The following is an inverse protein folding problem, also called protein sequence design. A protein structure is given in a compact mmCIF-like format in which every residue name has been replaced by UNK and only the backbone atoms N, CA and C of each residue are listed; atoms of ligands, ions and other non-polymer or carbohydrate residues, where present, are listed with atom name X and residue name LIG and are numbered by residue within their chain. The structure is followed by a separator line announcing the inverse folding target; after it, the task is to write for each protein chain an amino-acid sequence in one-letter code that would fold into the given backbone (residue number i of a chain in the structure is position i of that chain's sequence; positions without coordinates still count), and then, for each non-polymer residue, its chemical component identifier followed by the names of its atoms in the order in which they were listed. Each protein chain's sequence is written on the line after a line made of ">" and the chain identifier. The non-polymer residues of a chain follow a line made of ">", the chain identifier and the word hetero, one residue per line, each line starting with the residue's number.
data_IF_053276452572
#
_entry.id   IF_053276452572
#
_cell.length_a   1.000
_cell.length_b   1.000
_cell.length_c   1.000
_cell.angle_alpha   90.00
_cell.angle_beta   90.00
_cell.angle_gamma   90.00
#
_symmetry.space_group_name_H-M   'P 1'
#
loop_
_entity.id
_entity.type
_entity.pdbx_description
1 polymer ?
#
# COMPACT_ATOMS: atom_id res chain seq x y z
N UNK A 1 -24.34 1.20 14.30
CA UNK A 1 -23.34 0.20 16.12
C UNK A 1 -22.69 0.86 15.77
N UNK A 2 -21.98 1.76 16.84
CA UNK A 2 -20.40 2.51 17.50
C UNK A 2 -19.37 1.07 17.34
N UNK A 3 -19.52 0.00 17.93
CA UNK A 3 -18.84 -1.49 18.04
C UNK A 3 -18.00 -1.25 16.62
N UNK A 4 -18.84 -1.62 15.49
CA UNK A 4 -18.04 -1.75 14.08
C UNK A 4 -16.55 -0.64 13.89
N UNK A 5 -16.89 0.92 14.30
CA UNK A 5 -16.40 1.58 13.95
C UNK A 5 -14.74 1.74 14.83
N UNK A 6 -15.01 1.19 15.92
CA UNK A 6 -13.85 1.18 16.83
C UNK A 6 -12.67 -0.09 16.55
N UNK A 7 -13.60 -0.94 16.03
CA UNK A 7 -12.07 -1.99 15.87
C UNK A 7 -11.99 -1.78 14.27
N UNK A 8 -12.70 -0.98 13.46
CA UNK A 8 -12.05 -0.27 12.47
C UNK A 8 -10.94 0.59 12.74
N UNK A 9 -10.59 1.65 13.37
CA UNK A 9 -10.02 2.88 14.34
C UNK A 9 -9.09 1.78 14.83
N UNK A 10 -9.10 1.13 15.31
CA UNK A 10 -7.81 0.26 16.32
C UNK A 10 -6.83 -0.36 15.56
N UNK A 11 -7.68 -0.98 14.56
CA UNK A 11 -6.58 -1.79 13.79
C UNK A 11 -6.23 -1.42 12.45
N UNK A 12 -6.76 -0.11 12.26
CA UNK A 12 -5.98 0.54 10.89
C UNK A 12 -4.60 0.82 10.90
N UNK A 13 -4.04 1.23 9.65
CA UNK A 13 -3.07 2.22 10.13
C UNK A 13 -3.20 3.32 9.29
N UNK A 14 -2.62 4.46 10.00
CA UNK A 14 -2.42 5.80 9.73
C UNK A 14 -2.44 5.81 8.12
N UNK A 15 -3.04 7.08 7.80
CA UNK A 15 -3.57 7.54 6.38
C UNK A 15 -1.85 7.95 6.13
N UNK A 16 -1.13 8.44 6.61
CA UNK A 16 0.11 9.09 6.78
C UNK A 16 1.36 7.82 6.24
N UNK A 17 1.14 7.09 6.55
CA UNK A 17 1.71 5.60 6.66
C UNK A 17 1.57 4.56 5.32
N UNK A 18 0.41 4.97 4.32
CA UNK A 18 -0.19 4.29 3.97
C UNK A 18 0.52 4.43 2.29
N UNK A 19 0.71 3.82 1.42
CA UNK A 19 0.99 3.63 0.42
C UNK A 19 -0.51 3.96 -0.46
N UNK A 20 -0.61 4.80 -1.43
CA UNK A 20 -2.18 4.90 -2.46
C UNK A 20 -1.48 5.23 -3.88
N UNK A 21 -2.23 5.54 -5.13
CA UNK A 21 -1.92 5.03 -6.51
C UNK A 21 -2.95 6.31 -7.01
N UNK A 22 -2.99 7.11 -7.89
CA UNK A 22 -3.67 7.96 -8.66
C UNK A 22 -3.32 7.79 -10.18
N UNK A 23 -4.58 7.41 -11.10
CA UNK A 23 -5.80 6.51 -10.81
C UNK A 23 -5.54 5.55 -9.88
N UNK A 24 -6.92 5.16 -9.39
CA UNK A 24 -7.36 3.76 -8.93
C UNK A 24 -6.66 2.95 -9.90
N UNK A 25 -6.11 1.47 -9.35
CA UNK A 25 -6.25 0.79 -10.38
C UNK A 25 -6.59 -0.43 -10.58
N UNK A 26 -7.51 -1.23 -8.93
CA UNK A 26 -8.53 -2.04 -9.13
C UNK A 26 -9.76 -2.16 -9.08
N UNK A 27 -10.47 -0.33 -8.64
CA UNK A 27 -11.71 -0.04 -8.26
C UNK A 27 -12.62 0.15 -10.30
N UNK A 28 -13.70 -0.70 -9.94
CA UNK A 28 -14.70 -0.45 -11.04
C UNK A 28 -14.88 0.68 -11.52
N UNK A 29 -15.33 1.64 -12.78
CA UNK A 29 -15.60 2.45 -12.97
C UNK A 29 -16.87 3.16 -12.14
N UNK A 30 -17.59 2.19 -12.11
CA UNK A 30 -18.81 2.62 -11.15
C UNK A 30 -18.91 2.87 -10.18
N UNK A 31 -18.63 2.17 -9.61
CA UNK A 31 -18.04 2.84 -8.03
C UNK A 31 -16.98 3.81 -8.17
N UNK A 32 -16.52 4.27 -8.84
CA UNK A 32 -15.41 5.83 -8.81
C UNK A 32 -16.65 7.08 -9.04
N UNK A 33 -17.45 6.25 -10.04
CA UNK A 33 -18.56 7.14 -10.41
C UNK A 33 -19.64 7.71 -8.96
N UNK A 34 -20.14 6.65 -8.22
CA UNK A 34 -20.63 6.26 -7.53
C UNK A 34 -19.95 7.40 -6.03
N UNK A 35 -18.66 7.13 -6.10
CA UNK A 35 -17.78 7.95 -4.73
C UNK A 35 -17.91 8.94 -5.18
N UNK A 36 -17.82 9.44 -6.17
CA UNK A 36 -18.16 10.77 -6.73
C UNK A 36 -19.12 11.56 -6.51
N UNK A 37 -20.72 11.03 -6.71
CA UNK A 37 -21.62 11.33 -6.55
C UNK A 37 -21.70 11.79 -4.99
N UNK A 38 -21.27 10.58 -4.25
CA UNK A 38 -21.54 10.99 -2.71
C UNK A 38 -20.24 11.73 -2.31
N UNK A 39 -19.73 12.21 -2.79
CA UNK A 39 -18.85 13.29 -2.33
C UNK A 39 -19.13 14.53 -2.88
N UNK A 40 -19.85 14.44 -3.82
CA UNK A 40 -20.38 15.97 -4.12
C UNK A 40 -21.92 16.42 -3.19
N UNK A 41 -23.05 14.93 -2.72
CA UNK A 41 -23.72 15.32 -1.89
C UNK A 41 -23.05 15.84 -0.60
N UNK A 42 -21.94 15.25 0.01
CA UNK A 42 -21.61 15.65 1.21
C UNK A 42 -21.18 16.93 1.00
N UNK A 43 -19.97 17.43 0.57
CA UNK A 43 -19.93 18.63 0.25
C UNK A 43 -20.59 19.57 0.24
N UNK A 44 -21.77 19.45 -0.59
CA UNK A 44 -23.22 20.00 -0.86
C UNK A 44 -23.91 20.44 0.62
N UNK A 45 -24.12 19.10 1.13
CA UNK A 45 -24.75 19.27 2.83
C UNK A 45 -23.63 19.93 3.36
N UNK A 46 -22.70 19.95 4.10
CA UNK A 46 -22.07 20.54 4.97
C UNK A 46 -21.44 21.94 4.02
N UNK A 47 -21.99 22.48 3.15
CA UNK A 47 -21.85 23.49 2.37
C UNK A 47 -20.41 23.86 2.41
N UNK A 48 -19.40 22.90 1.88
CA UNK A 48 -18.19 23.50 2.06
C UNK A 48 -17.65 24.30 0.90
N UNK A 49 -16.33 25.09 1.75
CA UNK A 49 -15.85 26.01 1.06
C UNK A 49 -14.18 25.74 1.14
N UNK A 50 -13.59 25.13 0.01
CA UNK A 50 -12.16 25.08 -0.55
C UNK A 50 -12.05 23.42 0.10
N UNK A 51 -11.15 23.13 0.60
CA UNK A 51 -10.98 21.75 0.22
C UNK A 51 -12.24 20.75 1.73
N UNK A 52 -12.24 19.59 1.03
CA UNK A 52 -12.94 18.14 1.60
C UNK A 52 -12.42 17.19 1.10
N UNK A 53 -11.53 16.09 2.57
CA UNK A 53 -11.01 14.69 2.35
C UNK A 53 -12.51 13.89 2.83
N UNK A 54 -12.55 12.62 2.18
CA UNK A 54 -13.36 11.95 2.43
C UNK A 54 -12.81 10.34 2.51
N UNK A 55 -13.08 9.54 3.19
CA UNK A 55 -12.02 8.33 3.34
C UNK A 55 -13.59 7.28 3.39
N UNK A 56 -13.41 6.41 2.33
CA UNK A 56 -14.69 5.19 2.09
C UNK A 56 -13.25 3.75 2.23
N UNK A 57 -14.39 2.95 2.51
CA UNK A 57 -14.07 1.72 2.77
C UNK A 57 -15.04 0.79 1.25
N UNK A 58 -14.66 -0.41 0.45
CA UNK A 58 -14.86 -0.75 -0.58
C UNK A 58 -15.36 -2.45 0.03
N UNK A 59 -16.21 -3.08 0.29
CA UNK A 59 -16.08 -4.28 0.35
C UNK A 59 -17.71 -5.05 -0.38
N UNK A 60 -17.52 -6.11 -1.47
CA UNK A 60 -18.15 -6.84 -2.35
C UNK A 60 -19.09 -5.61 -3.09
N UNK A 61 -18.22 -4.30 -3.64
CA UNK A 61 -18.83 -3.82 -4.62
C UNK A 61 -20.26 -2.68 -3.56
N UNK A 62 -20.17 -2.71 -2.68
CA UNK A 62 -21.02 -1.84 -1.53
C UNK A 62 -19.38 -0.43 -1.02
N UNK A 63 -20.07 0.86 -0.89
CA UNK A 63 -19.44 2.00 -0.45
C UNK A 63 -19.98 2.25 0.61
N UNK A 64 -18.18 2.27 1.99
CA UNK A 64 -18.55 2.59 2.75
C UNK A 64 -18.12 4.39 3.27
N UNK A 65 -18.69 4.89 3.90
CA UNK A 65 -18.25 6.24 4.38
C UNK A 65 -17.26 6.22 5.69
N UNK A 66 -16.38 5.89 5.90
CA UNK A 66 -15.81 6.01 6.92
C UNK A 66 -15.44 7.07 8.04
N UNK A 67 -15.10 8.37 7.09
CA UNK A 67 -15.01 9.69 8.03
C UNK A 67 -15.20 10.92 6.82
N UNK A 68 -15.56 11.84 7.12
CA UNK A 68 -15.75 13.18 6.40
C UNK A 68 -15.07 14.68 7.13
N UNK A 69 -13.68 15.16 6.21
CA UNK A 69 -13.03 16.06 7.17
C UNK A 69 -12.97 16.90 5.83
N UNK A 70 -14.15 18.33 6.35
CA UNK A 70 -13.97 19.48 5.15
C UNK A 70 -13.12 20.77 5.96
N UNK A 71 -11.70 20.01 5.58
CA UNK A 71 -10.38 20.62 5.51
C UNK A 71 -9.23 19.95 4.62
N UNK A 72 -8.29 20.65 4.35
CA UNK A 72 -6.71 19.85 3.47
C UNK A 72 -6.54 19.03 4.54
N UNK A 73 -5.91 17.91 3.69
CA UNK A 73 -5.17 17.06 4.42
C UNK A 73 -3.98 16.96 3.68
N UNK A 74 -3.08 15.84 4.16
CA UNK A 74 -1.60 15.20 3.23
C UNK A 74 -1.45 15.04 2.12
N UNK A 75 -2.72 14.31 1.93
CA UNK A 75 -2.80 13.83 0.34
C UNK A 75 -3.33 14.79 -0.99
N UNK A 76 -3.67 16.39 -0.71
CA UNK A 76 -3.41 17.16 -0.79
C UNK A 76 -1.64 17.77 -1.92
N UNK A 77 -1.25 17.83 -1.44
CA UNK A 77 0.47 18.06 -2.73
C UNK A 77 0.62 17.02 -3.15
N UNK A 78 0.28 16.01 -2.85
CA UNK A 78 0.23 14.37 -3.76
C UNK A 78 -0.35 14.81 -5.02
N UNK A 79 -1.83 15.49 -4.70
CA UNK A 79 -3.01 15.43 -5.71
C UNK A 79 -3.00 16.20 -6.52
N UNK A 80 -2.25 17.17 -6.04
CA UNK A 80 -1.81 18.66 -6.97
C UNK A 80 -0.56 18.34 -8.12
N UNK A 81 0.59 17.68 -7.68
CA UNK A 81 1.32 17.12 -8.08
C UNK A 81 0.83 16.37 -9.15
N UNK A 82 0.25 15.17 -8.66
CA UNK A 82 -0.07 14.38 -9.74
C UNK A 82 -1.12 14.92 -10.81
N UNK A 83 -1.74 15.63 -10.69
CA UNK A 83 -2.70 16.34 -11.74
C UNK A 83 -2.40 17.52 -12.16
N UNK A 84 -0.87 18.03 -11.43
CA UNK A 84 -0.23 19.43 -12.27
C UNK A 84 -1.15 20.40 -12.12
N UNK A 85 -1.93 20.54 -10.94
CA UNK A 85 -2.92 21.52 -10.56
C UNK A 85 -2.41 22.46 -9.52
N UNK A 86 -2.70 23.63 -9.32
CA UNK A 86 -2.28 23.87 -8.04
C UNK A 86 -3.18 24.32 -7.31
N UNK A 87 -3.70 23.00 -6.84
CA UNK A 87 -5.14 23.13 -5.33
C UNK A 87 -5.31 23.88 -4.37
N UNK A 88 -3.69 23.96 -3.96
CA UNK A 88 -3.96 24.53 -2.53
C UNK A 88 -4.35 26.34 -2.81
N UNK A 89 -3.89 26.88 -4.20
CA UNK A 89 -3.82 27.65 -4.66
C UNK A 89 -5.10 28.21 -5.00
N UNK A 90 -6.20 27.08 -5.56
CA UNK A 90 -7.45 27.51 -6.02
C UNK A 90 -8.17 27.37 -4.79
N UNK A 91 -8.21 26.57 -3.98
CA UNK A 91 -8.83 26.24 -2.88
C UNK A 91 -8.78 27.69 -1.70
N UNK A 92 -7.68 28.20 -1.83
CA UNK A 92 -7.60 29.14 -1.18
C UNK A 92 -8.07 30.86 -1.29
N UNK A 93 -8.52 30.95 -2.73
CA UNK A 93 -9.15 31.92 -3.66
C UNK A 93 -10.91 31.26 -3.55
N UNK A 94 -11.08 30.06 -3.56
CA UNK A 94 -12.16 29.79 -3.36
C UNK A 94 -12.91 30.37 -1.97
N UNK A 95 -11.92 30.41 -1.15
CA UNK A 95 -12.14 30.31 0.21
C UNK A 95 -12.82 31.65 0.16
N UNK A 96 -11.73 32.65 -0.72
CA UNK A 96 -11.77 34.05 -0.26
C UNK A 96 -13.14 34.57 -1.19
N UNK A 97 -13.77 33.94 -1.51
CA UNK A 97 -15.41 34.03 -2.59
C UNK A 97 -15.10 33.91 -4.33
N UNK A 98 -14.11 33.71 -4.76
CA UNK A 98 -13.80 33.59 -5.97
C UNK A 98 -14.79 32.06 -6.37
N UNK A 99 -15.57 32.22 -7.41
CA UNK A 99 -16.45 30.81 -8.03
C UNK A 99 -15.27 30.15 -8.57
N UNK A 100 -15.43 28.76 -7.91
CA UNK A 100 -14.81 27.39 -8.81
C UNK A 100 -15.19 27.40 -9.92
N UNK A 101 -16.35 27.72 -11.12
CA UNK A 101 -16.03 27.79 -12.36
C UNK A 101 -15.23 28.86 -13.34
N UNK A 102 -14.71 29.53 -12.13
CA UNK A 102 -13.32 30.75 -13.17
C UNK A 102 -12.07 29.54 -13.13
N UNK A 103 -12.18 28.30 -12.91
CA UNK A 103 -10.62 27.78 -12.47
C UNK A 103 -11.06 26.81 -13.60
N UNK A 104 -9.90 26.57 -14.54
CA UNK A 104 -9.60 25.60 -15.20
C UNK A 104 -9.41 24.09 -14.68
N UNK A 105 -10.21 22.77 -13.89
CA UNK A 105 -9.48 22.25 -13.45
C UNK A 105 -9.62 20.72 -13.93
N UNK A 106 -9.55 20.73 -15.60
CA UNK A 106 -8.58 19.44 -16.24
C UNK A 106 -7.47 18.91 -15.75
N UNK A 107 -6.98 17.83 -15.52
CA UNK A 107 -5.83 17.59 -15.32
C UNK A 107 -4.54 17.83 -16.49
N UNK A 108 -3.95 17.99 -16.48
CA UNK A 108 -2.52 18.51 -17.76
C UNK A 108 -1.80 16.69 -17.95
N UNK A 109 -1.81 15.71 -16.54
CA UNK A 109 -1.23 14.62 -16.98
C UNK A 109 -2.85 13.26 -17.13
N UNK A 110 -3.06 13.26 -18.56
CA UNK A 110 -3.67 12.32 -18.84
C UNK A 110 -2.86 11.16 -19.13
N UNK A 111 -3.25 9.93 -18.72
CA UNK A 111 -3.13 8.36 -18.99
C UNK A 111 -1.26 7.93 -18.04
N UNK A 112 -1.49 8.92 -17.36
CA UNK A 112 -0.48 8.86 -16.21
C UNK A 112 -0.87 8.51 -14.76
N UNK A 113 0.08 7.21 -14.17
CA UNK A 113 -0.25 6.70 -12.73
C UNK A 113 1.05 8.01 -11.61
N UNK A 114 0.51 7.94 -10.86
CA UNK A 114 0.60 8.31 -10.05
C UNK A 114 0.99 7.61 -8.53
N UNK A 115 2.55 7.05 -8.05
CA UNK A 115 2.59 6.31 -6.45
C UNK A 115 2.91 7.17 -5.51
N UNK A 116 2.59 7.25 -4.28
CA UNK A 116 3.13 7.86 -3.57
C UNK A 116 3.22 6.62 -2.24
N UNK A 117 4.62 7.02 -1.60
CA UNK A 117 4.92 5.94 -0.81
C UNK A 117 5.50 6.79 0.91
N UNK A 118 5.15 6.16 1.21
CA UNK A 118 6.11 6.77 2.93
C UNK A 118 7.46 6.26 3.02
N UNK A 119 7.46 7.77 3.75
CA UNK A 119 9.08 7.30 4.15
C UNK A 119 9.35 6.78 5.83
N UNK A 120 9.86 5.58 6.29
CA UNK A 120 10.26 5.45 7.21
C UNK A 120 10.88 6.00 8.07
N UNK A 121 11.65 6.64 9.12
CA UNK A 121 13.31 6.22 9.45
C UNK A 121 13.58 5.04 10.42
N UNK A 122 12.80 4.04 10.40
CA UNK A 122 13.67 2.74 11.12
C UNK A 122 15.38 2.41 11.25
N UNK A 123 15.95 3.04 10.05
CA UNK A 123 17.26 2.77 9.94
C UNK A 123 17.70 3.32 10.91
N UNK A 124 17.24 4.69 11.38
CA UNK A 124 18.39 5.30 12.59
C UNK A 124 17.46 5.56 13.94
N UNK A 125 16.25 4.27 14.05
CA UNK A 125 15.94 4.22 14.86
C UNK A 125 15.67 2.48 15.23
N UNK A 126 17.14 2.06 15.16
CA UNK A 126 16.93 0.79 15.38
C UNK A 126 15.97 -0.20 16.66
N UNK A 127 15.45 0.38 17.42
CA UNK A 127 14.95 0.13 18.63
C UNK A 127 13.51 0.63 18.80
N UNK A 128 12.75 0.74 17.32
CA UNK A 128 11.20 1.40 17.77
C UNK A 128 10.50 0.19 16.80
N UNK A 129 9.46 0.22 17.51
CA UNK A 129 8.33 -1.16 17.15
C UNK A 129 8.27 -0.76 15.60
N UNK A 130 8.17 -1.81 14.50
CA UNK A 130 8.52 -1.44 13.22
C UNK A 130 6.81 -1.92 12.85
N UNK A 131 5.96 -2.11 13.38
CA UNK A 131 4.61 -2.33 13.33
C UNK A 131 3.94 -1.31 13.09
N UNK A 132 3.07 -1.31 11.75
CA UNK A 132 2.40 -0.13 11.58
C UNK A 132 0.91 -0.07 12.68
N UNK A 133 0.44 1.31 12.72
CA UNK A 133 -0.50 1.03 13.70
C UNK A 133 -1.58 2.29 13.33
N UNK A 134 -2.47 2.82 14.34
CA UNK A 134 -3.04 4.25 14.42
C UNK A 134 -2.62 5.35 14.18
N UNK A 135 -1.13 5.27 14.63
CA UNK A 135 -0.03 6.46 15.18
C UNK A 135 1.02 6.28 13.96
N UNK A 136 1.49 7.58 13.65
CA UNK A 136 1.77 7.84 12.24
C UNK A 136 3.30 8.02 12.93
N UNK A 137 4.10 6.36 12.03
CA UNK A 137 5.18 5.74 11.94
C UNK A 137 6.07 6.95 11.13
N UNK A 138 5.65 7.57 9.60
CA UNK A 138 6.36 7.58 8.76
C UNK A 138 7.22 9.66 9.18
N UNK A 139 7.96 10.10 8.59
CA UNK A 139 8.53 11.08 8.69
C UNK A 139 8.40 11.67 7.11
N UNK A 140 7.86 10.95 6.17
CA UNK A 140 7.72 11.75 5.23
C UNK A 140 7.29 11.47 3.84
N UNK A 141 7.03 11.96 2.23
CA UNK A 141 6.33 10.62 1.40
C UNK A 141 6.49 10.92 0.38
N UNK A 142 6.99 10.48 -0.64
CA UNK A 142 7.51 10.15 -2.35
C UNK A 142 6.83 10.15 -3.04
N UNK A 143 6.80 10.22 -4.17
CA UNK A 143 5.81 10.06 -5.65
C UNK A 143 6.96 9.46 -6.91
N UNK A 144 5.91 8.21 -6.89
CA UNK A 144 6.44 7.92 -8.29
C UNK A 144 5.80 7.82 -9.45
N UNK A 145 6.40 8.05 -10.39
CA UNK A 145 5.28 8.97 -11.59
C UNK A 145 5.44 8.03 -12.81
N UNK A 146 4.59 7.45 -13.56
CA UNK A 146 4.92 6.93 -15.04
C UNK A 146 3.40 6.35 -15.51
N UNK A 147 3.65 6.22 -17.09
CA UNK A 147 2.78 5.27 -17.70
C UNK A 147 2.17 4.17 -17.33
N UNK A 148 3.48 3.37 -16.59
CA UNK A 148 2.40 1.97 -16.34
C UNK A 148 2.93 1.98 -14.86
N UNK A 149 2.07 1.08 -14.30
CA UNK A 149 1.14 1.81 -12.81
C UNK A 149 2.81 0.55 -12.06
N UNK A 150 3.22 -0.13 -12.74
CA UNK A 150 4.55 -1.17 -12.43
C UNK A 150 5.68 -0.29 -11.76
N UNK A 151 6.04 0.56 -13.10
CA UNK A 151 7.11 1.21 -13.34
C UNK A 151 7.09 2.52 -11.99
N UNK A 152 5.51 3.02 -11.99
CA UNK A 152 5.49 4.42 -11.27
C UNK A 152 5.82 3.84 -9.70
N UNK A 153 5.09 2.34 -9.73
CA UNK A 153 5.40 1.81 -7.89
C UNK A 153 6.31 1.43 -7.86
N UNK A 154 7.55 0.86 -8.64
CA UNK A 154 9.45 1.20 -8.47
C UNK A 154 9.70 2.54 -8.54
N UNK A 155 9.58 3.67 -9.35
CA UNK A 155 10.16 4.45 -8.87
C UNK A 155 9.73 5.10 -7.29
N UNK A 156 8.43 4.88 -6.93
CA UNK A 156 8.05 5.21 -5.53
C UNK A 156 8.97 4.75 -4.72
N UNK A 157 8.86 3.27 -4.66
CA UNK A 157 9.94 2.63 -4.05
C UNK A 157 11.79 3.04 -4.16
N UNK A 158 11.95 3.26 -4.82
CA UNK A 158 13.43 3.51 -5.02
C UNK A 158 13.52 4.73 -4.17
N UNK A 159 12.36 5.79 -4.82
CA UNK A 159 12.80 7.46 -4.24
C UNK A 159 12.20 7.28 -2.59
N UNK A 160 11.56 6.07 -2.01
CA UNK A 160 11.04 5.94 -0.79
C UNK A 160 13.11 5.56 0.03
N UNK A 161 13.88 5.13 -0.60
CA UNK A 161 14.65 4.21 -0.38
C UNK A 161 14.73 3.06 -0.16
N UNK A 162 13.73 2.21 -0.59
CA UNK A 162 13.91 0.99 -0.89
C UNK A 162 14.45 0.60 -2.00
N UNK A 163 15.30 -0.72 -1.82
CA UNK A 163 16.02 -1.08 -2.57
C UNK A 163 15.43 -2.21 -3.44
N UNK A 164 14.83 -1.95 -4.58
CA UNK A 164 15.00 -3.35 -5.57
C UNK A 164 15.36 -4.21 -6.10
N UNK A 165 15.44 -5.62 -5.42
CA UNK A 165 16.27 -6.53 -5.98
C UNK A 165 16.07 -7.29 -7.54
N UNK A 166 17.21 -7.07 -8.19
CA UNK A 166 17.00 -7.34 -9.77
C UNK A 166 17.38 -9.16 -9.83
N UNK A 167 17.53 -9.52 -8.61
CA UNK A 167 18.11 -11.14 -8.73
C UNK A 167 18.50 -11.45 -7.34
N UNK A 168 18.54 -12.67 -7.24
CA UNK A 168 18.94 -13.51 -6.00
C UNK A 168 17.86 -14.70 -5.42
N UNK A 169 17.78 -14.67 -4.07
CA UNK A 169 16.76 -15.58 -3.36
C UNK A 169 15.48 -15.08 -2.98
N UNK A 170 14.61 -15.43 -3.49
CA UNK A 170 13.16 -15.40 -2.88
C UNK A 170 12.60 -15.57 -1.90
N UNK A 171 12.51 -15.63 -0.87
CA UNK A 171 11.67 -15.96 0.59
C UNK A 171 9.96 -15.97 -0.21
N UNK A 172 9.27 -16.95 0.00
CA UNK A 172 8.13 -17.02 -0.43
C UNK A 172 7.02 -17.75 0.95
N UNK A 173 6.31 -16.93 1.72
CA UNK A 173 5.37 -17.55 2.51
C UNK A 173 4.01 -17.05 2.50
N UNK A 174 2.98 -18.37 2.40
CA UNK A 174 1.91 -17.97 1.33
C UNK A 174 0.59 -18.64 2.61
N UNK A 175 -0.35 -18.01 2.94
CA UNK A 175 -1.51 -18.67 3.05
C UNK A 175 -2.18 -19.15 2.33
N UNK A 176 -3.41 -20.43 2.33
CA UNK A 176 -3.86 -21.65 1.44
C UNK A 176 -4.44 -20.65 0.72
N UNK A 177 -4.84 -19.46 1.29
CA UNK A 177 -5.50 -18.87 -0.05
C UNK A 177 -5.34 -18.01 -1.30
N UNK A 178 -4.05 -17.92 -0.78
CA UNK A 178 -2.98 -17.07 -2.29
C UNK A 178 -2.10 -18.03 -2.57
N UNK A 179 -2.10 -19.57 -2.49
CA UNK A 179 -0.93 -20.20 -2.72
C UNK A 179 -1.14 -20.33 -4.68
N UNK A 180 -2.52 -20.31 -5.04
CA UNK A 180 -2.48 -20.13 -6.51
C UNK A 180 -2.27 -19.38 -7.15
N UNK A 181 -2.04 -17.98 -6.36
CA UNK A 181 -1.51 -16.69 -7.09
C UNK A 181 -0.37 -17.15 -7.22
N UNK A 182 0.20 -17.45 -5.75
CA UNK A 182 1.72 -17.68 -5.80
C UNK A 182 2.48 -18.56 -6.53
N UNK A 183 1.94 -18.96 -7.12
CA UNK A 183 2.36 -20.22 -8.13
C UNK A 183 2.59 -19.59 -9.72
N UNK A 184 1.77 -18.38 -10.20
CA UNK A 184 2.31 -17.20 -11.24
C UNK A 184 2.94 -16.37 -10.68
N UNK A 185 3.42 -16.14 -9.59
CA UNK A 185 4.27 -15.63 -9.26
C UNK A 185 5.38 -15.67 -8.79
N UNK A 186 5.75 -16.94 -8.69
CA UNK A 186 6.98 -17.97 -8.01
C UNK A 186 7.62 -18.08 -9.59
N UNK A 187 6.85 -18.36 -11.09
CA UNK A 187 6.90 -18.80 -12.51
C UNK A 187 7.75 -17.21 -12.91
N UNK A 188 6.78 -15.97 -12.67
CA UNK A 188 7.92 -14.41 -13.08
C UNK A 188 8.82 -14.53 -11.97
N UNK A 189 9.19 -14.42 -11.05
CA UNK A 189 10.34 -14.85 -10.32
C UNK A 189 11.51 -15.67 -10.58
N UNK A 190 11.08 -17.03 -11.64
CA UNK A 190 12.23 -17.74 -11.75
C UNK A 190 12.83 -16.46 -13.41
N UNK A 191 11.43 -16.23 -13.95
CA UNK A 191 11.99 -15.92 -15.29
C UNK A 191 12.85 -14.48 -15.21
N UNK A 192 12.86 -13.50 -13.87
CA UNK A 192 13.76 -12.65 -13.56
C UNK A 192 14.85 -13.37 -12.91
N UNK A 193 15.45 -14.34 -12.76
CA UNK A 193 16.52 -15.08 -11.98
C UNK A 193 16.31 -15.14 -11.33
N UNK A 194 15.60 -14.81 -10.12
CA UNK A 194 15.61 -15.55 -8.52
C UNK A 194 15.06 -16.85 -8.65
N UNK A 195 16.03 -17.26 -7.59
CA UNK A 195 16.18 -18.62 -6.86
C UNK A 195 15.02 -18.34 -5.61
N UNK A 196 13.94 -19.45 -5.52
CA UNK A 196 12.93 -19.75 -4.41
C UNK A 196 13.46 -20.54 -3.63
N UNK A 197 12.98 -19.94 -2.21
CA UNK A 197 12.73 -20.49 -1.10
C UNK A 197 11.26 -20.37 -0.38
N UNK A 198 10.90 -21.19 0.84
CA UNK A 198 9.87 -21.06 1.24
C UNK A 198 9.87 -21.55 2.40
N UNK A 199 8.17 -21.43 3.02
CA UNK A 199 8.20 -22.56 4.25
C UNK A 199 7.52 -23.84 3.22
N UNK A 200 7.57 -24.64 4.89
CA UNK A 200 7.26 -25.78 4.17
C UNK A 200 6.06 -26.02 2.98
N UNK A 201 5.04 -25.57 3.64
CA UNK A 201 3.24 -26.32 2.95
C UNK A 201 3.83 -24.88 1.66
N UNK A 202 4.53 -24.05 1.26
CA UNK A 202 4.47 -23.09 0.91
C UNK A 202 5.36 -23.60 -0.15
N UNK A 203 6.60 -23.91 -0.19
CA UNK A 203 7.27 -24.61 -0.94
C UNK A 203 7.20 -26.04 -1.65
N UNK A 204 6.60 -27.04 -0.71
CA UNK A 204 6.05 -27.63 -1.39
C UNK A 204 5.01 -27.60 -2.44
N UNK A 205 3.91 -26.90 -2.28
CA UNK A 205 2.79 -26.32 -2.98
C UNK A 205 3.84 -26.22 -4.56
N UNK A 206 4.40 -24.94 -4.40
CA UNK A 206 4.97 -23.97 -5.60
C UNK A 206 5.65 -25.58 -6.38
N UNK A 207 6.25 -26.71 -5.70
CA UNK A 207 7.09 -27.95 -6.38
C UNK A 207 6.37 -28.96 -6.96
N UNK A 208 5.12 -28.62 -6.69
CA UNK A 208 4.15 -29.63 -6.96
C UNK A 208 3.30 -29.03 -8.45
N UNK A 209 3.88 -28.14 -8.62
CA UNK A 209 3.77 -27.35 -10.25
C UNK A 209 4.81 -27.55 -11.12
N UNK A 210 6.32 -27.92 -10.72
CA UNK A 210 7.39 -27.85 -11.34
C UNK A 210 8.01 -26.89 -11.34
N UNK A 211 8.02 -25.82 -10.49
CA UNK A 211 8.66 -24.85 -10.27
C UNK A 211 9.77 -25.17 -8.96
N UNK A 212 11.57 -25.05 -8.93
CA UNK A 212 12.41 -25.41 -8.13
C UNK A 212 11.90 -24.48 -7.18
N UNK A 213 11.82 -24.66 -5.88
CA UNK A 213 11.59 -23.92 -4.62
C UNK A 213 12.17 -24.68 -3.49
N UNK A 214 13.35 -24.12 -2.46
CA UNK A 214 13.85 -24.84 -1.56
C UNK A 214 12.76 -24.78 -0.46
N UNK A 215 12.79 -25.91 0.30
CA UNK A 215 11.95 -25.55 1.82
C UNK A 215 13.00 -25.19 2.75
N UNK A 216 12.49 -24.38 3.85
CA UNK A 216 13.24 -23.82 4.85
C UNK A 216 11.93 -23.86 6.29
N UNK A 217 12.69 -24.41 7.08
CA UNK A 217 12.00 -24.17 8.31
C UNK A 217 11.42 -22.88 8.69
N UNK A 218 10.29 -23.00 9.41
CA UNK A 218 9.52 -21.86 9.95
C UNK A 218 10.41 -21.70 11.69
N UNK A 219 10.34 -20.52 12.41
CA UNK A 219 11.45 -19.98 13.48
C UNK A 219 11.06 -21.47 14.38
N UNK A 220 9.59 -21.68 14.44
CA UNK A 220 9.38 -22.82 15.43
C UNK A 220 9.65 -24.33 15.21
N UNK A 221 10.76 -24.53 14.15
CA UNK A 221 10.87 -25.71 13.36
C UNK A 221 12.17 -26.35 13.88
N UNK A 222 13.24 -25.14 14.42
CA UNK A 222 14.24 -25.61 14.18
C UNK A 222 15.56 -25.09 13.42
N UNK A 223 16.58 -24.50 13.83
CA UNK A 223 17.55 -24.37 12.87
C UNK A 223 17.88 -25.49 11.83
N UNK A 224 18.11 -25.23 10.40
CA UNK A 224 18.32 -23.81 10.03
C UNK A 224 16.86 -23.13 9.11
N UNK A 225 16.58 -21.53 10.26
CA UNK A 225 14.76 -21.39 9.57
C UNK A 225 15.34 -20.22 8.81
N UNK A 226 14.25 -19.56 9.01
CA UNK A 226 14.03 -18.07 7.75
C UNK A 226 14.75 -16.87 8.67
N UNK A 227 15.30 -16.49 10.18
CA UNK A 227 15.99 -15.62 10.40
C UNK A 227 16.92 -15.95 10.31
N UNK A 228 17.63 -17.72 10.62
CA UNK A 228 19.22 -17.65 10.35
C UNK A 228 19.61 -17.28 8.78
N UNK A 229 18.98 -17.59 7.99
CA UNK A 229 19.34 -17.40 6.58
C UNK A 229 19.34 -15.70 6.13
N UNK A 230 18.31 -15.21 6.76
CA UNK A 230 17.86 -13.62 6.82
C UNK A 230 19.23 -12.56 7.56
N UNK A 231 19.82 -13.43 8.94
CA UNK A 231 20.81 -13.07 9.36
C UNK A 231 21.73 -13.02 8.59
N UNK A 232 22.21 -14.63 7.49
CA UNK A 232 23.01 -14.44 6.82
C UNK A 232 22.99 -13.43 5.22
N UNK A 233 22.48 -12.86 5.42
CA UNK A 233 21.68 -11.83 4.28
C UNK A 233 21.96 -12.54 3.00
N UNK A 234 21.10 -13.73 2.63
CA UNK A 234 21.17 -14.32 1.82
C UNK A 234 19.65 -14.42 1.04
N UNK A 235 19.12 -13.46 1.38
CA UNK A 235 17.31 -13.32 1.31
C UNK A 235 17.36 -11.53 0.63
N UNK A 236 17.10 -11.81 -1.06
CA UNK A 236 17.31 -10.49 -1.62
C UNK A 236 15.90 -10.09 -1.52
N UNK A 237 14.66 -10.81 -1.57
CA UNK A 237 13.36 -10.64 -1.58
C UNK A 237 12.64 -11.41 -0.80
N UNK A 238 11.70 -10.85 0.62
CA UNK A 238 10.85 -11.22 1.02
C UNK A 238 8.85 -11.51 0.76
N UNK A 239 8.24 -12.14 0.52
CA UNK A 239 6.74 -11.95 0.30
C UNK A 239 6.31 -13.25 1.05
N UNK A 240 5.96 -12.64 2.23
CA UNK A 240 4.82 -13.35 2.95
C UNK A 240 3.24 -12.25 3.23
N UNK A 241 2.61 -13.29 3.20
CA UNK A 241 1.14 -13.05 3.12
C UNK A 241 0.71 -13.80 4.21
N UNK A 242 0.74 -13.48 5.53
CA UNK A 242 0.58 -14.61 6.93
C UNK A 242 -0.18 -13.15 7.20
N UNK A 243 -1.37 -13.63 7.86
CA UNK A 243 -2.54 -12.92 8.53
C UNK A 243 -3.06 -13.72 8.98
N UNK A 244 -3.15 -13.89 10.04
CA UNK A 244 -3.71 -15.03 11.14
C UNK A 244 -3.71 -14.60 12.97
N UNK A 245 -4.91 -14.78 13.30
CA UNK A 245 -4.49 -14.56 14.43
C UNK A 245 -4.12 -14.90 15.86
N UNK A 246 -3.04 -16.13 15.47
CA UNK A 246 -1.99 -17.08 16.21
C UNK A 246 -1.24 -16.10 16.29
N UNK A 247 -0.37 -15.73 17.74
CA UNK A 247 0.74 -14.93 18.26
C UNK A 247 1.58 -15.59 17.32
N UNK A 248 2.30 -17.23 17.33
CA UNK A 248 2.99 -18.08 16.33
C UNK A 248 3.30 -16.91 14.96
N UNK A 249 1.87 -16.55 14.57
CA UNK A 249 2.65 -16.16 12.74
C UNK A 249 3.14 -14.07 13.10
N UNK A 250 2.12 -14.17 14.17
CA UNK A 250 2.89 -12.29 14.59
C UNK A 250 4.18 -12.77 15.02
N UNK A 251 5.01 -13.50 15.47
CA UNK A 251 5.95 -13.75 15.79
C UNK A 251 7.26 -13.87 14.84
N UNK A 252 6.44 -14.76 13.75
CA UNK A 252 6.86 -14.83 12.51
C UNK A 252 7.24 -13.53 11.46
N UNK A 253 6.07 -12.55 11.41
CA UNK A 253 6.06 -11.56 10.52
C UNK A 253 6.96 -10.29 10.93
N UNK A 254 7.41 -10.83 12.45
CA UNK A 254 7.82 -9.50 13.34
C UNK A 254 9.65 -9.86 13.23
N UNK A 255 9.65 -10.97 13.35
CA UNK A 255 11.23 -11.71 12.87
C UNK A 255 11.94 -11.66 11.33
N UNK A 256 10.51 -11.09 11.00
CA UNK A 256 11.06 -10.61 8.95
C UNK A 256 11.34 -9.69 8.44
N UNK A 257 10.66 -8.21 9.50
CA UNK A 257 10.90 -7.31 9.30
C UNK A 257 12.46 -6.94 10.25
#
# INVERSE_FOLDING_TARGET
>A
SLVGSEMCIRDRIHSGDSACSLPPVSIKPFLIKEIENQTKKLALALKVKGFMNVQYAIKKDQIYVIEVNPRASRTVPFVSKAKNLPLAKIASRVMAGEKLSKFNLKSKTKDMFAVKESVFPFNKFPNSDLLLGPEMKSTGEVMGFDKNFGMAFAKSQIAASNSLPIKGLAFISLKNSHKEEGVELAKQLVKLNFKLCGTGGTADYISQHGIQCKKINKVNQGSPHIVDVLNAKKIALVINTGGGNSETQLSDAVALR
#
